data_IF_260945175658
#
_entry.id   IF_260945175658
#
_cell.length_a   1.000
_cell.length_b   1.000
_cell.length_c   1.000
_cell.angle_alpha   90.00
_cell.angle_beta   90.00
_cell.angle_gamma   90.00
#
_symmetry.space_group_name_H-M   'P 1'
#
loop_
_entity.id
_entity.type
_entity.pdbx_description
1 polymer ?
#
# COMPACT_ATOMS: atom_id res chain seq x y z
N UNK A 1 -14.64 -13.07 -8.83
CA UNK A 1 -15.02 -11.60 -7.89
C UNK A 1 -16.27 -11.21 -7.61
N UNK A 2 -16.81 -10.82 -6.07
CA UNK A 2 -18.29 -10.32 -6.16
C UNK A 2 -18.56 -9.10 -6.52
N UNK A 3 -19.68 -8.55 -6.49
CA UNK A 3 -19.55 -6.98 -6.81
C UNK A 3 -21.19 -6.66 -6.16
N UNK A 4 -21.33 -5.31 -5.38
CA UNK A 4 -22.54 -4.76 -4.64
C UNK A 4 -23.33 -4.54 -6.02
N UNK A 5 -24.44 -5.31 -6.04
CA UNK A 5 -25.42 -3.89 -7.30
C UNK A 5 -26.18 -2.95 -5.83
N UNK A 6 -25.69 -1.64 -6.89
CA UNK A 6 -25.75 -0.24 -6.35
C UNK A 6 -27.46 -0.10 -6.08
N UNK A 7 -28.16 -0.57 -6.70
CA UNK A 7 -29.85 -0.64 -6.49
C UNK A 7 -30.19 -1.55 -5.51
N UNK A 8 -29.92 -2.32 -5.41
CA UNK A 8 -30.32 -3.65 -4.67
C UNK A 8 -29.89 -3.75 -3.36
N UNK A 9 -28.50 -3.52 -2.99
CA UNK A 9 -27.18 -4.12 -2.19
C UNK A 9 -27.41 -5.54 -1.87
N UNK A 10 -27.73 -6.22 -3.03
CA UNK A 10 -27.64 -7.70 -3.02
C UNK A 10 -25.87 -7.87 -3.39
N UNK A 11 -24.90 -9.07 -3.33
CA UNK A 11 -24.30 -9.29 -3.66
C UNK A 11 -24.33 -9.99 -4.67
N UNK A 12 -23.78 -9.86 -6.38
CA UNK A 12 -23.46 -10.73 -7.14
C UNK A 12 -22.13 -11.14 -7.81
N UNK A 13 -22.16 -12.43 -8.16
CA UNK A 13 -20.56 -13.06 -8.55
C UNK A 13 -20.60 -13.53 -9.95
N UNK A 14 -19.36 -12.54 -9.99
CA UNK A 14 -18.75 -12.72 -11.42
C UNK A 14 -17.24 -13.47 -11.69
N UNK A 15 -17.52 -14.37 -10.85
CA UNK A 15 -15.74 -15.38 -10.64
C UNK A 15 -15.79 -16.32 -11.94
N UNK A 16 -17.12 -16.63 -12.65
CA UNK A 16 -17.30 -17.18 -13.94
C UNK A 16 -17.21 -16.32 -15.32
N UNK A 17 -17.43 -14.96 -14.73
CA UNK A 17 -17.70 -14.40 -16.01
C UNK A 17 -16.75 -12.79 -16.15
N UNK A 18 -16.79 -12.50 -17.03
CA UNK A 18 -16.30 -10.75 -17.23
C UNK A 18 -16.93 -9.84 -16.13
N UNK A 19 -16.19 -9.55 -15.33
CA UNK A 19 -17.35 -8.11 -14.21
C UNK A 19 -17.42 -6.94 -15.12
N UNK A 20 -18.54 -6.65 -15.42
CA UNK A 20 -18.84 -4.85 -15.64
C UNK A 20 -18.29 -4.04 -15.24
N UNK A 21 -18.29 -3.02 -15.83
CA UNK A 21 -17.51 -1.75 -15.12
C UNK A 21 -18.31 -1.68 -13.79
N UNK A 22 -17.43 -0.91 -12.91
CA UNK A 22 -17.81 -0.96 -11.55
C UNK A 22 -16.72 0.37 -10.35
N UNK A 23 -17.34 0.82 -9.55
CA UNK A 23 -16.77 1.71 -8.88
C UNK A 23 -16.63 0.76 -7.62
N UNK A 24 -14.88 1.32 -7.34
CA UNK A 24 -14.21 0.78 -5.59
C UNK A 24 -14.44 1.56 -4.87
N UNK A 25 -14.50 1.23 -3.36
CA UNK A 25 -14.27 1.64 -2.25
C UNK A 25 -13.13 1.49 -1.66
N UNK A 26 -12.24 2.60 -1.40
CA UNK A 26 -11.22 2.53 -1.13
C UNK A 26 -11.03 3.65 0.50
N UNK A 27 -11.38 2.99 1.94
CA UNK A 27 -11.50 3.08 3.08
C UNK A 27 -10.56 2.33 3.97
N UNK A 28 -10.92 3.13 5.56
CA UNK A 28 -9.55 2.36 6.31
C UNK A 28 -11.19 2.59 7.37
N UNK A 29 -10.89 0.61 7.64
CA UNK A 29 -11.90 0.05 8.60
C UNK A 29 -12.50 1.05 9.71
N UNK A 30 -13.30 1.16 10.02
CA UNK A 30 -13.94 1.68 11.35
C UNK A 30 -14.55 0.92 12.18
N UNK A 31 -15.38 1.42 13.37
CA UNK A 31 -16.02 0.73 14.17
C UNK A 31 -17.61 0.00 13.80
N UNK A 32 -17.84 -1.28 13.84
CA UNK A 32 -19.03 -1.48 12.89
C UNK A 32 -18.74 -1.46 11.62
N UNK A 33 -18.19 -2.27 10.63
CA UNK A 33 -18.07 -2.87 9.44
C UNK A 33 -19.09 -3.52 9.09
N UNK A 34 -19.93 -3.76 7.91
CA UNK A 34 -20.68 -4.29 7.23
C UNK A 34 -19.56 -5.48 6.81
N UNK A 35 -20.21 -6.54 7.09
CA UNK A 35 -18.80 -7.83 6.54
C UNK A 35 -20.17 -8.97 5.58
N UNK A 36 -19.39 -9.60 4.83
CA UNK A 36 -19.89 -10.38 3.47
C UNK A 36 -21.26 -11.15 4.21
N UNK A 37 -20.85 -11.76 5.45
CA UNK A 37 -22.58 -12.31 5.96
C UNK A 37 -23.52 -11.60 6.49
N UNK A 38 -23.65 -10.03 6.57
CA UNK A 38 -24.40 -8.92 7.61
C UNK A 38 -24.74 -8.42 5.91
N UNK A 39 -23.95 -8.08 5.16
CA UNK A 39 -24.65 -7.47 3.85
C UNK A 39 -26.09 -7.84 3.48
N UNK A 40 -27.14 -7.47 3.48
CA UNK A 40 -28.83 -7.43 2.90
C UNK A 40 -29.76 -8.47 4.75
N UNK A 41 -28.91 -8.28 5.47
CA UNK A 41 -29.39 -8.22 7.07
C UNK A 41 -30.01 -7.53 7.83
N UNK A 42 -30.71 -7.27 8.79
CA UNK A 42 -31.50 -6.09 9.30
C UNK A 42 -30.19 -5.53 10.90
N UNK A 43 -29.14 -7.11 11.03
CA UNK A 43 -28.40 -6.66 11.51
C UNK A 43 -27.22 -5.41 11.27
N UNK A 44 -26.70 -6.04 9.96
CA UNK A 44 -26.16 -5.01 8.98
C UNK A 44 -26.20 -3.64 8.64
N UNK A 45 -27.92 -3.90 8.55
CA UNK A 45 -28.88 -2.53 8.41
C UNK A 45 -28.48 -1.32 9.86
N UNK A 46 -28.08 -2.51 10.58
CA UNK A 46 -28.05 -1.11 11.98
C UNK A 46 -26.57 -0.77 12.37
N UNK A 47 -25.88 -1.33 11.45
CA UNK A 47 -24.10 -0.84 11.72
C UNK A 47 -23.43 0.72 11.61
N UNK A 48 -23.19 1.06 11.85
CA UNK A 48 -22.90 2.47 11.11
C UNK A 48 -21.79 2.50 9.89
N UNK A 49 -21.29 1.46 9.48
CA UNK A 49 -20.94 1.19 8.56
C UNK A 49 -21.74 1.10 7.26
N UNK A 50 -22.62 0.74 7.47
CA UNK A 50 -23.53 0.75 6.30
C UNK A 50 -24.11 1.96 5.64
N UNK A 51 -23.99 3.01 6.53
CA UNK A 51 -24.30 4.50 5.50
C UNK A 51 -23.11 4.39 4.82
N UNK A 52 -22.48 4.47 4.98
CA UNK A 52 -21.06 4.61 4.14
C UNK A 52 -20.87 3.84 3.06
N UNK A 53 -21.43 2.71 3.00
CA UNK A 53 -22.03 1.65 1.89
C UNK A 53 -23.00 1.96 0.97
N UNK A 54 -24.28 2.69 1.67
CA UNK A 54 -25.60 3.15 0.99
C UNK A 54 -24.88 5.07 0.16
N UNK A 55 -24.29 5.48 0.81
CA UNK A 55 -24.01 6.72 0.70
C UNK A 55 -22.69 6.79 -1.31
N UNK A 56 -21.70 5.58 -0.53
CA UNK A 56 -21.14 5.30 -2.19
C UNK A 56 -21.34 4.80 -3.05
N UNK A 57 -22.78 3.90 -2.85
CA UNK A 57 -23.52 3.28 -3.88
C UNK A 57 -24.65 4.32 -5.05
N UNK A 58 -24.76 5.68 -3.79
CA UNK A 58 -25.17 6.38 -4.30
C UNK A 58 -24.15 7.40 -4.98
N UNK A 59 -23.38 7.82 -5.02
CA UNK A 59 -22.27 8.25 -5.56
C UNK A 59 -21.75 7.41 -6.76
N UNK A 60 -21.61 6.25 -6.83
CA UNK A 60 -22.00 5.25 -7.94
C UNK A 60 -22.97 5.39 -9.05
N UNK A 61 -23.92 5.43 -8.31
CA UNK A 61 -24.87 5.52 -9.44
C UNK A 61 -25.63 6.81 -9.82
N UNK A 62 -24.17 7.72 -9.73
CA UNK A 62 -24.86 9.20 -9.62
C UNK A 62 -23.62 9.53 -10.90
N UNK A 63 -22.86 8.65 -10.96
CA UNK A 63 -21.73 8.45 -11.64
C UNK A 63 -21.35 7.58 -12.51
N UNK A 64 -22.75 6.58 -12.86
CA UNK A 64 -23.42 5.87 -14.07
C UNK A 64 -22.94 4.61 -13.82
N UNK A 65 -22.39 4.57 -12.70
CA UNK A 65 -21.95 2.33 -12.50
C UNK A 65 -23.01 2.10 -11.26
N UNK A 66 -23.65 0.56 -11.93
CA UNK A 66 -24.18 -0.21 -11.33
C UNK A 66 -23.98 -0.78 -10.13
N UNK A 67 -22.54 -1.03 -10.25
CA UNK A 67 -21.75 -2.09 -9.18
C UNK A 67 -20.45 -1.20 -8.57
N UNK A 68 -20.63 -1.70 -7.40
CA UNK A 68 -19.63 -1.54 -6.66
C UNK A 68 -18.58 -2.51 -6.16
N UNK A 69 -17.14 -2.66 -5.83
CA UNK A 69 -16.26 -3.06 -5.21
C UNK A 69 -16.22 -2.45 -3.86
N UNK A 70 -16.03 -3.31 -2.94
CA UNK A 70 -16.47 -3.13 -1.09
C UNK A 70 -15.67 -4.53 -0.49
N UNK A 71 -14.33 -4.12 -0.08
CA UNK A 71 -13.88 -5.21 0.53
C UNK A 71 -14.21 -5.75 2.01
N UNK A 72 -14.70 -5.34 2.84
CA UNK A 72 -15.67 -5.67 3.90
C UNK A 72 -16.10 -6.73 3.63
N UNK A 73 -17.51 -6.76 2.61
CA UNK A 73 -18.66 -7.00 2.30
C UNK A 73 -18.77 -7.86 0.96
N UNK A 74 -17.42 -7.60 0.18
CA UNK A 74 -17.03 -8.50 -1.57
C UNK A 74 -16.36 -9.63 -1.23
N UNK A 75 -15.90 -9.64 -0.33
CA UNK A 75 -14.95 -10.83 0.71
C UNK A 75 -15.25 -11.55 1.36
N UNK A 76 -15.46 -12.95 1.49
CA UNK A 76 -15.87 -13.67 2.27
C UNK A 76 -14.66 -14.26 3.25
N UNK A 77 -14.56 -13.47 4.17
CA UNK A 77 -13.05 -13.30 5.40
C UNK A 77 -13.17 -14.57 6.25
N UNK A 78 -14.26 -15.66 6.19
CA UNK A 78 -14.66 -16.71 6.74
C UNK A 78 -13.44 -17.26 5.99
N UNK A 79 -13.90 -17.59 4.34
CA UNK A 79 -13.19 -18.36 3.48
C UNK A 79 -11.83 -18.30 3.71
N UNK A 80 -10.90 -19.07 4.31
CA UNK A 80 -9.36 -18.80 4.09
C UNK A 80 -8.85 -18.43 2.40
N UNK A 81 -9.61 -19.45 1.33
CA UNK A 81 -9.13 -19.63 0.21
C UNK A 81 -9.22 -18.58 -0.48
N UNK A 82 -10.54 -18.05 -0.21
CA UNK A 82 -11.23 -16.63 -1.27
C UNK A 82 -10.53 -15.76 -0.58
N UNK A 83 -10.34 -15.65 1.08
CA UNK A 83 -9.47 -14.11 1.59
C UNK A 83 -7.83 -14.50 0.88
N UNK A 84 -6.95 -15.62 0.43
CA UNK A 84 -5.99 -15.88 0.00
C UNK A 84 -6.09 -15.22 -1.48
N UNK A 85 -7.11 -15.59 -2.23
CA UNK A 85 -7.09 -15.28 -3.54
C UNK A 85 -7.39 -13.53 -3.49
N UNK A 86 -8.34 -13.17 -2.68
CA UNK A 86 -8.71 -11.72 -3.00
C UNK A 86 -7.44 -11.04 -2.94
N UNK A 87 -6.65 -11.12 -1.68
CA UNK A 87 -5.70 -10.65 -1.27
C UNK A 87 -4.59 -10.42 -2.51
N UNK A 88 -4.24 -11.79 -3.14
CA UNK A 88 -3.34 -11.59 -3.89
C UNK A 88 -3.68 -11.21 -5.45
N UNK A 89 -4.87 -11.17 -5.45
CA UNK A 89 -5.81 -9.36 -6.47
C UNK A 89 -6.04 -8.91 -6.13
N UNK A 90 -6.07 -8.14 -5.37
CA UNK A 90 -6.48 -6.83 -4.69
C UNK A 90 -6.25 -5.74 -5.83
N UNK A 91 -4.67 -5.88 -5.99
CA UNK A 91 -4.08 -4.80 -6.94
C UNK A 91 -4.82 -4.76 -8.30
N UNK A 92 -5.18 -5.41 -8.51
CA UNK A 92 -5.94 -5.83 -9.74
C UNK A 92 -7.33 -5.72 -10.04
N UNK A 93 -8.27 -5.84 -8.64
CA UNK A 93 -9.60 -5.05 -8.30
C UNK A 93 -9.27 -4.09 -8.52
N UNK A 94 -8.33 -2.73 -7.68
CA UNK A 94 -8.55 -1.73 -7.83
C UNK A 94 -7.48 -0.88 -9.38
N UNK A 95 -6.81 -2.24 -10.11
CA UNK A 95 -6.57 -1.47 -11.25
C UNK A 95 -7.46 -1.73 -12.61
N UNK A 96 -8.40 -2.14 -12.20
CA UNK A 96 -9.37 -2.98 -13.54
C UNK A 96 -10.75 -1.84 -12.93
N UNK A 97 -11.13 -1.38 -11.79
CA UNK A 97 -11.83 -0.50 -11.33
C UNK A 97 -11.81 0.83 -12.49
N UNK A 98 -13.00 1.46 -12.90
CA UNK A 98 -13.10 2.63 -13.78
C UNK A 98 -13.16 3.74 -12.76
N UNK A 99 -12.99 3.78 -11.52
CA UNK A 99 -13.02 4.93 -10.66
C UNK A 99 -13.03 4.39 -9.11
N UNK A 100 -12.07 4.76 -8.36
CA UNK A 100 -12.02 4.58 -6.68
C UNK A 100 -12.51 5.66 -6.16
N UNK A 101 -13.17 5.80 -5.28
CA UNK A 101 -13.79 6.64 -4.15
C UNK A 101 -12.69 6.36 -2.75
N UNK A 102 -11.77 7.18 -2.87
CA UNK A 102 -11.13 7.19 -1.30
C UNK A 102 -11.67 8.09 -0.36
N UNK A 103 -12.97 7.63 0.88
CA UNK A 103 -13.30 8.31 1.78
C UNK A 103 -12.24 8.30 3.31
N UNK A 104 -12.63 9.58 3.31
CA UNK A 104 -11.55 9.78 4.58
C UNK A 104 -12.45 10.45 5.65
N UNK A 105 -12.98 9.34 6.57
CA UNK A 105 -13.67 9.77 7.31
C UNK A 105 -13.22 9.97 8.55
N UNK A 106 -12.05 10.87 8.94
CA UNK A 106 -11.79 11.62 9.92
C UNK A 106 -11.32 13.28 9.27
N UNK A 107 -11.52 13.33 7.67
CA UNK A 107 -11.57 14.96 6.99
C UNK A 107 -12.92 15.15 7.02
N UNK A 108 -13.69 16.43 7.77
CA UNK A 108 -12.41 17.84 7.97
C UNK A 108 -12.42 17.55 9.37
N UNK A 109 -12.17 16.76 10.14
CA UNK A 109 -11.95 16.32 11.24
C UNK A 109 -10.47 17.04 11.46
N UNK A 110 -9.65 16.05 10.70
CA UNK A 110 -8.26 16.76 10.57
C UNK A 110 -7.55 17.37 8.98
N UNK A 111 -6.89 17.57 8.71
CA UNK A 111 -6.43 18.20 7.43
C UNK A 111 -6.05 17.12 6.99
N UNK A 112 -6.21 17.35 5.57
CA UNK A 112 -6.66 16.05 4.45
C UNK A 112 -4.90 15.64 4.63
N UNK A 113 -3.95 16.19 4.34
CA UNK A 113 -2.58 15.52 4.73
C UNK A 113 -1.81 15.12 6.30
N UNK A 114 -2.63 14.75 6.58
CA UNK A 114 -2.62 13.95 7.81
C UNK A 114 -3.86 13.44 8.12
N UNK A 115 -4.36 13.15 7.46
CA UNK A 115 -5.69 11.42 7.51
C UNK A 115 -5.13 10.44 7.71
N UNK A 116 -5.88 9.47 8.67
CA UNK A 116 -5.19 8.13 8.80
C UNK A 116 -5.28 7.30 7.13
N UNK A 117 -6.04 7.42 6.22
CA UNK A 117 -6.12 6.91 5.27
C UNK A 117 -4.73 6.92 4.79
N UNK A 118 -3.81 8.50 4.66
CA UNK A 118 -2.42 8.42 4.17
C UNK A 118 -1.31 7.21 4.59
N UNK A 119 -1.40 7.02 6.32
CA UNK A 119 -0.62 6.00 6.84
C UNK A 119 -1.48 4.90 7.17
N UNK A 120 -2.49 3.93 6.46
CA UNK A 120 -3.19 2.89 6.02
C UNK A 120 -1.86 2.27 5.05
N UNK A 121 -1.67 0.90 5.41
CA UNK A 121 -0.93 0.14 4.32
C UNK A 121 -1.67 0.04 2.98
N UNK A 122 -2.62 -0.77 3.26
CA UNK A 122 -3.08 -1.59 2.08
C UNK A 122 -3.88 -0.02 1.20
N UNK A 123 -4.20 1.35 1.57
CA UNK A 123 -4.25 2.43 1.15
C UNK A 123 -3.02 2.71 -0.22
N UNK A 124 -2.26 2.16 0.24
CA UNK A 124 -1.05 2.32 -0.76
C UNK A 124 -1.70 1.95 -2.38
N UNK A 125 -1.68 0.61 -2.44
CA UNK A 125 -2.22 -0.29 -3.70
C UNK A 125 -3.20 0.85 -3.82
N UNK A 126 -4.41 1.25 -3.31
CA UNK A 126 -5.69 1.90 -3.41
C UNK A 126 -5.45 3.03 -4.03
N UNK A 127 -4.69 3.56 -3.76
CA UNK A 127 -3.82 5.23 -4.55
C UNK A 127 -3.64 5.19 -5.75
N UNK A 128 -2.29 4.04 -6.04
CA UNK A 128 -0.93 3.53 -6.93
C UNK A 128 -1.73 2.94 -8.29
N UNK A 129 -2.70 2.12 -8.21
CA UNK A 129 -3.45 0.79 -8.93
C UNK A 129 -4.21 1.66 -10.05
N UNK A 130 -5.40 2.31 -9.47
CA UNK A 130 -7.01 2.95 -10.10
C UNK A 130 -6.07 3.39 -11.57
N UNK A 131 -7.54 3.63 -11.98
CA UNK A 131 -6.56 5.04 -13.30
C UNK A 131 -7.38 6.45 -12.79
N UNK A 132 -8.40 6.40 -11.78
CA UNK A 132 -9.04 7.58 -11.46
C UNK A 132 -9.02 7.20 -10.25
N UNK A 133 -8.42 8.13 -9.30
CA UNK A 133 -8.97 8.43 -7.45
C UNK A 133 -9.83 9.55 -6.90
N UNK A 134 -11.11 9.49 -6.91
CA UNK A 134 -11.86 10.63 -6.39
C UNK A 134 -11.63 10.64 -4.79
N UNK A 135 -11.14 11.84 -3.91
CA UNK A 135 -11.07 11.72 -2.43
C UNK A 135 -12.74 12.90 -1.80
N UNK A 136 -13.03 11.75 -0.57
CA UNK A 136 -14.47 12.40 -0.36
C UNK A 136 -14.01 12.42 1.25
N UNK A 137 -14.55 13.40 2.08
CA UNK A 137 -14.66 13.56 3.47
C UNK A 137 -15.68 12.69 3.83
N UNK A 138 -15.62 12.89 5.43
CA UNK A 138 -16.51 12.36 6.06
C UNK A 138 -18.13 12.53 5.87
N UNK A 139 -18.19 13.10 5.04
CA UNK A 139 -20.05 13.88 4.86
C UNK A 139 -20.10 13.54 3.52
N UNK A 140 -18.74 13.05 2.69
CA UNK A 140 -19.59 12.60 1.13
C UNK A 140 -19.36 13.74 0.36
N UNK A 141 -18.70 14.99 0.75
CA UNK A 141 -18.22 15.60 -0.09
C UNK A 141 -16.86 15.30 -0.91
N UNK A 142 -16.82 15.82 -2.26
CA UNK A 142 -15.62 16.19 -3.02
C UNK A 142 -14.56 16.86 -2.73
N UNK A 143 -13.23 16.25 -1.94
CA UNK A 143 -12.33 16.68 -2.41
C UNK A 143 -11.15 17.34 -3.01
N UNK A 144 -11.50 16.36 -3.96
CA UNK A 144 -10.48 16.40 -5.43
C UNK A 144 -10.12 15.38 -5.63
N UNK A 145 -9.22 15.21 -7.00
CA UNK A 145 -8.98 14.29 -7.54
C UNK A 145 -7.64 13.76 -7.49
N UNK A 146 -7.12 12.66 -7.56
CA UNK A 146 -5.19 12.45 -7.58
C UNK A 146 -5.00 13.15 -8.90
N UNK A 147 -5.55 13.34 -9.76
CA UNK A 147 -5.14 14.26 -11.02
C UNK A 147 -4.76 15.86 -10.38
N UNK A 148 -5.89 16.29 -10.09
CA UNK A 148 -5.57 17.44 -9.55
C UNK A 148 -4.92 18.54 -8.63
N UNK A 149 -4.87 16.64 -7.41
CA UNK A 149 -3.70 16.85 -5.70
C UNK A 149 -2.28 16.41 -6.17
N UNK A 150 -2.15 16.56 -7.40
CA UNK A 150 -0.85 15.27 -7.40
C UNK A 150 -0.10 15.96 -7.04
N UNK A 151 0.55 17.33 -6.44
CA UNK A 151 1.71 18.26 -5.91
C UNK A 151 1.03 17.48 -4.49
N UNK A 152 0.29 17.93 -3.59
CA UNK A 152 0.17 18.04 -2.41
C UNK A 152 0.29 16.02 -1.77
N UNK A 153 0.01 15.35 -2.81
CA UNK A 153 0.39 13.95 -3.04
C UNK A 153 1.35 13.33 -2.77
N UNK A 154 2.25 13.94 -4.02
CA UNK A 154 3.82 13.79 -3.65
C UNK A 154 4.48 13.65 -2.77
N UNK A 155 3.76 15.23 -1.84
CA UNK A 155 4.65 15.56 -1.06
C UNK A 155 4.15 14.83 0.42
N UNK A 156 2.97 14.33 0.71
CA UNK A 156 2.47 13.27 1.44
C UNK A 156 3.05 12.05 1.25
N UNK A 157 3.02 11.25 0.56
CA UNK A 157 3.47 10.20 -0.10
C UNK A 157 4.50 9.76 -0.63
N UNK A 158 5.82 10.68 -0.95
CA UNK A 158 6.82 10.65 -1.33
C UNK A 158 6.47 9.97 -2.99
N UNK A 159 5.20 9.68 -3.32
CA UNK A 159 4.91 9.22 -4.70
C UNK A 159 5.38 10.26 -6.01
N UNK A 160 6.11 9.89 -6.79
CA UNK A 160 6.70 10.39 -7.87
C UNK A 160 5.60 11.08 -8.83
N UNK A 161 5.03 12.22 -8.75
CA UNK A 161 4.33 12.99 -9.84
C UNK A 161 3.88 12.20 -10.81
N UNK A 162 4.61 11.64 -11.65
CA UNK A 162 4.91 9.92 -12.60
C UNK A 162 4.04 9.74 -12.81
N UNK A 163 4.20 8.66 -11.32
CA UNK A 163 3.69 7.83 -10.63
C UNK A 163 2.00 8.02 -10.47
N UNK A 164 1.54 9.75 -10.53
CA UNK A 164 0.45 9.92 -9.52
C UNK A 164 -0.14 10.28 -10.87
N UNK A 165 0.38 10.38 -11.97
CA UNK A 165 -0.50 10.80 -13.12
C UNK A 165 -1.07 9.57 -14.48
N UNK A 166 0.40 8.75 -14.31
CA UNK A 166 0.60 6.97 -14.83
C UNK A 166 0.60 6.07 -14.14
N UNK A 167 -0.69 5.23 -14.00
CA UNK A 167 -0.34 4.24 -12.86
C UNK A 167 0.14 3.27 -13.09
N UNK A 168 0.72 2.93 -14.20
CA UNK A 168 1.68 1.87 -15.06
C UNK A 168 3.04 1.83 -14.53
N UNK A 169 3.43 3.62 -14.21
CA UNK A 169 4.85 3.77 -13.84
C UNK A 169 5.35 3.33 -12.60
N UNK A 170 4.42 2.48 -12.10
CA UNK A 170 4.85 2.12 -10.38
C UNK A 170 5.70 1.40 -11.08
N UNK A 171 5.82 0.45 -12.17
CA UNK A 171 6.58 -1.21 -12.13
C UNK A 171 8.01 -0.23 -12.81
N UNK A 172 8.31 0.94 -13.32
CA UNK A 172 9.19 1.31 -13.35
C UNK A 172 10.22 1.66 -12.59
N UNK A 173 9.59 2.50 -11.02
CA UNK A 173 10.11 2.62 -9.93
C UNK A 173 10.95 1.43 -9.12
N UNK A 174 12.00 1.58 -8.94
CA UNK A 174 12.77 0.75 -8.21
C UNK A 174 12.28 -0.11 -7.16
N UNK A 175 13.32 -1.40 -6.33
CA UNK A 175 12.31 -1.94 -5.34
C UNK A 175 12.52 -0.87 -4.41
N UNK A 176 13.30 0.14 -4.19
CA UNK A 176 13.74 1.00 -2.98
C UNK A 176 12.72 2.09 -3.10
N UNK A 177 12.68 2.68 -4.39
CA UNK A 177 11.32 3.63 -4.90
C UNK A 177 10.30 3.28 -3.98
N UNK A 178 9.59 2.17 -4.49
CA UNK A 178 8.60 1.51 -3.98
C UNK A 178 8.40 1.06 -2.39
N UNK A 179 9.86 0.44 -1.88
CA UNK A 179 9.66 0.25 -0.21
C UNK A 179 9.22 1.87 0.31
N UNK A 180 10.02 3.01 -0.08
CA UNK A 180 10.08 4.01 0.37
C UNK A 180 8.18 4.25 0.90
N UNK A 181 7.61 4.54 -0.39
CA UNK A 181 5.56 4.67 -0.70
C UNK A 181 5.38 3.88 0.90
N UNK A 182 5.75 2.77 1.29
CA UNK A 182 4.97 2.05 2.57
C UNK A 182 5.97 2.39 3.97
N UNK A 183 7.25 2.98 3.79
CA UNK A 183 8.01 3.53 4.97
C UNK A 183 6.95 3.94 6.26
N UNK A 184 6.01 4.93 5.82
CA UNK A 184 5.46 5.76 7.06
C UNK A 184 3.46 4.64 7.58
N UNK A 185 3.82 3.72 6.48
CA UNK A 185 2.44 3.01 6.37
C UNK A 185 2.02 2.19 7.48
N UNK A 186 1.56 2.07 8.16
CA UNK A 186 0.91 0.84 9.52
C UNK A 186 0.02 -0.25 9.13
N UNK A 187 0.04 -1.41 9.62
CA UNK A 187 -1.26 -2.30 8.98
C UNK A 187 -1.33 -3.00 10.86
N UNK A 188 -2.66 -3.20 10.47
CA UNK A 188 -3.19 -4.28 12.09
C UNK A 188 -2.72 -5.39 12.44
N UNK A 189 -2.26 -6.50 11.28
CA UNK A 189 -1.40 -7.52 11.30
C UNK A 189 -0.21 -7.32 10.80
N UNK A 190 0.47 -7.73 11.54
CA UNK A 190 2.39 -7.64 11.12
C UNK A 190 2.35 -8.08 9.63
N UNK A 191 2.09 -9.56 8.87
CA UNK A 191 2.05 -9.33 8.00
C UNK A 191 1.53 -8.91 6.51
N UNK A 192 0.40 -7.87 6.70
CA UNK A 192 -0.50 -7.17 6.09
C UNK A 192 1.02 -6.13 5.64
N UNK A 193 1.96 -5.98 6.14
CA UNK A 193 2.85 -5.01 5.66
C UNK A 193 3.24 -5.27 4.43
N UNK A 194 3.71 -7.09 4.34
CA UNK A 194 4.20 -7.51 3.11
C UNK A 194 3.17 -7.37 2.10
N UNK A 195 1.77 -8.37 2.47
CA UNK A 195 0.81 -8.22 1.63
C UNK A 195 0.39 -7.17 1.03
N UNK A 196 0.10 -6.28 1.75
CA UNK A 196 -0.26 -4.99 0.95
C UNK A 196 0.64 -4.42 -0.18
N UNK A 197 1.76 -4.98 -0.33
CA UNK A 197 2.80 -5.09 -1.62
C UNK A 197 2.53 -5.88 -2.65
N UNK A 198 2.03 -6.74 -2.42
CA UNK A 198 2.18 -7.87 -3.80
C UNK A 198 2.03 -7.38 -4.77
N UNK A 199 0.90 -6.66 -5.08
CA UNK A 199 0.28 -6.16 -6.49
C UNK A 199 1.72 -5.00 -7.09
N UNK A 200 1.84 -3.87 -5.87
CA UNK A 200 3.15 -3.20 -6.24
C UNK A 200 4.15 -4.03 -6.58
N UNK A 201 4.54 -4.78 -6.35
CA UNK A 201 5.66 -5.72 -6.38
C UNK A 201 5.45 -6.67 -7.54
N UNK A 202 3.90 -6.65 -7.81
CA UNK A 202 3.89 -7.93 -9.36
C UNK A 202 4.18 -9.00 -8.60
N UNK A 203 4.32 -9.63 -7.69
CA UNK A 203 4.59 -10.89 -7.03
C UNK A 203 3.33 -12.13 -6.29
N UNK A 204 3.69 -13.08 -6.19
CA UNK A 204 2.07 -13.69 -5.50
C UNK A 204 2.73 -14.53 -4.49
N UNK A 205 2.27 -14.63 -3.31
CA UNK A 205 2.66 -15.54 -2.20
C UNK A 205 2.32 -16.15 -1.02
N UNK A 206 2.39 -17.53 -0.87
CA UNK A 206 0.78 -17.81 0.30
C UNK A 206 0.56 -17.05 1.18
N UNK A 207 0.02 -17.07 2.16
CA UNK A 207 -0.54 -15.88 3.28
C UNK A 207 -0.59 -16.70 4.52
N UNK A 208 0.04 -16.58 5.30
CA UNK A 208 0.66 -17.61 6.27
C UNK A 208 0.28 -16.55 7.67
N UNK A 209 -0.47 -16.39 8.34
CA UNK A 209 -0.84 -15.35 9.22
C UNK A 209 -0.94 -16.06 10.44
N UNK A 210 -0.26 -15.62 11.57
CA UNK A 210 1.10 -15.83 12.50
C UNK A 210 2.42 -16.04 12.16
N UNK A 211 2.84 -15.81 10.97
CA UNK A 211 4.33 -15.51 11.23
C UNK A 211 5.08 -14.51 11.45
N UNK A 212 4.21 -13.72 11.46
CA UNK A 212 5.17 -12.23 12.12
C UNK A 212 5.80 -11.54 11.19
N UNK A 213 6.70 -10.65 11.20
CA UNK A 213 8.20 -10.23 10.69
C UNK A 213 8.56 -10.91 9.57
N UNK A 214 8.01 -12.69 9.46
CA UNK A 214 8.88 -13.24 8.57
C UNK A 214 8.12 -13.17 6.97
N UNK A 215 7.18 -13.00 7.19
CA UNK A 215 5.86 -12.50 5.98
C UNK A 215 6.69 -11.61 5.04
N UNK A 216 7.54 -10.49 5.53
CA UNK A 216 8.21 -9.28 4.77
C UNK A 216 9.71 -9.78 4.39
N UNK A 217 10.17 -10.55 5.17
CA UNK A 217 11.38 -11.35 4.64
C UNK A 217 11.06 -12.26 3.23
N UNK A 218 10.13 -13.15 3.60
CA UNK A 218 9.75 -13.53 2.85
C UNK A 218 9.19 -12.77 0.91
N UNK A 219 8.78 -11.63 1.65
CA UNK A 219 8.61 -10.72 0.18
C UNK A 219 9.73 -10.47 -0.64
N UNK A 220 10.56 -10.19 0.47
CA UNK A 220 12.45 -9.58 -0.15
C UNK A 220 12.68 -10.90 -1.07
N UNK A 221 12.60 -12.26 -0.27
CA UNK A 221 13.35 -13.08 -1.06
C UNK A 221 12.39 -13.59 -2.43
N UNK A 222 11.15 -13.28 -2.28
CA UNK A 222 10.98 -13.12 -3.52
C UNK A 222 11.00 -12.36 -4.77
N UNK A 223 11.39 -11.20 -4.43
CA UNK A 223 12.03 -9.97 -4.97
C UNK A 223 13.28 -10.69 -5.61
N UNK A 224 14.32 -11.19 -4.80
CA UNK A 224 15.71 -11.53 -5.08
C UNK A 224 15.56 -12.97 -6.28
N UNK A 225 14.69 -13.31 -5.65
CA UNK A 225 14.35 -15.21 -7.06
C UNK A 225 13.70 -14.59 -8.07
N UNK A 226 13.29 -13.20 -8.54
CA UNK A 226 12.46 -12.85 -9.89
C UNK A 226 13.28 -11.36 -10.34
N UNK A 227 13.72 -10.81 -9.60
CA UNK A 227 14.77 -9.68 -10.05
C UNK A 227 16.42 -9.57 -9.59
N UNK A 228 16.86 -8.86 -10.31
CA UNK A 228 18.40 -8.84 -9.97
C UNK A 228 18.65 -6.80 -10.00
N UNK A 229 17.69 -6.50 -9.03
CA UNK A 229 17.36 -5.21 -8.75
C UNK A 229 18.20 -4.93 -7.46
N UNK A 230 19.14 -4.02 -7.57
CA UNK A 230 20.19 -3.60 -6.42
C UNK A 230 20.10 -3.20 -5.39
N UNK A 231 19.04 -2.47 -5.74
CA UNK A 231 18.71 -1.03 -4.87
C UNK A 231 17.67 -1.96 -3.24
N UNK A 232 17.21 -3.25 -3.67
CA UNK A 232 16.34 -3.88 -2.71
C UNK A 232 17.27 -3.89 -1.31
N UNK A 233 18.99 -3.85 -1.18
CA UNK A 233 19.50 -3.16 -0.78
C UNK A 233 20.25 -1.78 -0.14
N UNK A 234 19.41 -1.21 -0.75
CA UNK A 234 19.39 0.62 -0.46
C UNK A 234 18.90 1.01 1.01
N UNK A 235 18.44 0.22 1.99
CA UNK A 235 17.99 0.64 3.30
C UNK A 235 18.93 0.91 4.21
N UNK A 236 18.88 1.92 4.80
CA UNK A 236 19.59 2.13 5.95
C UNK A 236 18.97 2.33 6.82
N UNK A 237 20.29 1.20 7.81
CA UNK A 237 19.77 1.41 9.66
C UNK A 237 18.97 2.56 10.03
N UNK A 238 18.55 2.36 10.88
CA UNK A 238 18.18 3.49 12.54
C UNK A 238 19.71 3.39 12.92
N UNK A 239 20.43 4.10 12.65
CA UNK A 239 21.67 4.51 13.31
C UNK A 239 20.63 5.68 14.28
N UNK A 240 21.10 5.66 15.39
CA UNK A 240 20.10 6.74 16.43
C UNK A 240 21.31 8.00 16.33
N UNK A 241 20.45 9.44 17.29
CA UNK A 241 21.34 10.41 17.10
C UNK A 241 22.80 10.16 17.31
N UNK A 242 23.89 10.19 16.15
CA UNK A 242 25.32 10.39 16.39
C UNK A 242 25.97 11.09 17.48
N UNK A 243 26.48 10.57 18.51
CA UNK A 243 27.11 10.70 19.51
C UNK A 243 28.47 11.64 19.01
N UNK A 244 28.37 12.40 18.86
CA UNK A 244 30.13 13.31 18.43
C UNK A 244 30.17 13.34 16.96
N UNK A 245 29.59 14.20 16.50
CA UNK A 245 30.07 14.85 15.19
C UNK A 245 31.03 14.59 13.83
N UNK A 246 31.42 13.11 14.17
CA UNK A 246 32.13 12.29 13.68
C UNK A 246 31.07 11.54 11.96
N UNK A 247 31.58 12.03 10.95
CA UNK A 247 30.99 10.77 10.04
C UNK A 247 31.35 9.66 10.13
N UNK A 248 30.50 9.08 10.34
CA UNK A 248 30.55 7.25 10.53
C UNK A 248 31.61 6.81 9.57
N UNK A 249 32.81 6.30 9.76
CA UNK A 249 33.54 5.56 9.17
C UNK A 249 33.50 4.01 9.38
N UNK A 250 32.81 3.32 8.08
CA UNK A 250 32.38 2.06 8.17
C UNK A 250 31.73 1.92 9.41
N UNK A 251 30.45 1.19 9.16
CA UNK A 251 29.26 1.38 9.89
C UNK A 251 29.67 -0.35 10.79
N UNK A 252 30.44 0.00 11.92
CA UNK A 252 30.34 -0.98 12.84
C UNK A 252 29.10 -0.83 13.65
N UNK A 253 28.11 -0.92 13.18
CA UNK A 253 26.99 -1.02 13.42
C UNK A 253 26.45 -1.65 14.89
N UNK A 254 26.59 -1.47 15.74
CA UNK A 254 25.99 -2.26 17.12
C UNK A 254 24.99 -1.94 18.00
N UNK A 255 23.88 -2.49 17.71
CA UNK A 255 22.23 -2.04 18.11
C UNK A 255 22.58 -2.55 19.66
N UNK A 256 22.65 -1.76 20.63
CA UNK A 256 22.31 -2.57 22.01
C UNK A 256 20.95 -3.00 22.38
N UNK A 257 20.70 -4.06 23.26
CA UNK A 257 19.59 -4.46 24.12
C UNK A 257 19.15 -3.18 24.83
N UNK A 258 17.99 -3.63 25.75
CA UNK A 258 17.63 -3.29 26.59
C UNK A 258 18.24 -3.26 28.06
N UNK A 259 19.19 -4.92 27.84
CA UNK A 259 20.60 -4.76 28.71
C UNK A 259 21.42 -4.39 28.51
N UNK A 260 22.14 -3.84 27.57
CA UNK A 260 22.76 -3.56 27.22
C UNK A 260 24.16 -4.27 26.68
N UNK A 261 23.79 -5.49 25.67
CA UNK A 261 24.60 -6.68 24.89
C UNK A 261 24.95 -6.45 23.77
N UNK A 262 25.57 -6.35 23.04
CA UNK A 262 25.87 -6.04 21.45
C UNK A 262 24.51 -7.58 20.70
N UNK A 263 23.83 -6.75 20.15
CA UNK A 263 23.35 -7.90 18.51
C UNK A 263 24.12 -7.20 17.45
N UNK A 264 25.07 -8.43 17.49
CA UNK A 264 25.50 -8.73 16.16
C UNK A 264 24.87 -9.49 15.20
N UNK A 265 24.52 -8.67 14.32
CA UNK A 265 24.11 -8.53 12.81
C UNK A 265 23.08 -7.72 12.55
N UNK A 266 23.81 -7.11 11.35
CA UNK A 266 22.62 -6.49 10.56
C UNK A 266 22.27 -7.62 10.01
N UNK A 267 21.01 -7.71 9.58
CA UNK A 267 20.58 -8.64 8.51
C UNK A 267 21.00 -8.14 7.18
N UNK A 268 20.75 -8.80 6.28
CA UNK A 268 21.19 -8.79 4.95
C UNK A 268 20.12 -7.84 4.55
N UNK A 269 18.94 -8.21 4.87
CA UNK A 269 17.29 -7.69 4.75
C UNK A 269 16.61 -6.99 5.26
N UNK A 270 16.01 -6.29 5.23
CA UNK A 270 15.15 -4.95 5.91
C UNK A 270 14.07 -5.64 6.57
N UNK A 271 13.91 -5.24 7.72
CA UNK A 271 12.80 -6.20 8.71
C UNK A 271 11.30 -5.47 8.55
N UNK A 272 11.91 -4.57 7.82
CA UNK A 272 10.29 -3.37 7.32
C UNK A 272 10.53 -2.63 6.10
N UNK A 273 9.11 -1.79 5.79
CA UNK A 273 9.92 -0.48 4.37
C UNK A 273 10.48 0.47 4.96
N UNK A 274 10.28 0.71 6.83
CA UNK A 274 10.69 2.14 7.29
C UNK A 274 12.21 2.44 7.22
N UNK A 275 13.46 1.68 7.44
CA UNK A 275 14.53 2.26 6.58
C UNK A 275 15.08 2.49 5.14
N UNK A 276 13.94 2.28 4.11
CA UNK A 276 13.76 2.80 2.95
C UNK A 276 13.12 4.22 2.79
N UNK A 277 12.87 4.87 3.83
CA UNK A 277 12.31 6.22 4.29
C UNK A 277 12.99 7.40 3.38
N UNK A 278 13.99 7.47 3.05
CA UNK A 278 15.03 8.13 2.00
C UNK A 278 15.39 7.75 0.77
N UNK A 279 14.76 6.62 0.14
CA UNK A 279 14.88 6.33 -1.11
C UNK A 279 14.13 6.56 -2.43
N UNK A 280 13.00 7.52 -1.65
CA UNK A 280 11.73 7.79 -2.72
C UNK A 280 12.54 8.69 -4.07
N UNK A 281 13.86 9.08 -3.86
CA UNK A 281 14.50 9.96 -5.30
C UNK A 281 15.62 9.03 -5.55
N UNK A 282 15.71 7.75 -5.42
CA UNK A 282 17.05 7.25 -6.12
C UNK A 282 16.73 7.26 -7.40
N UNK A 283 17.55 7.41 -8.13
CA UNK A 283 17.64 7.67 -9.61
C UNK A 283 18.61 6.43 -10.02
N UNK A 284 18.28 5.61 -10.99
CA UNK A 284 19.56 4.77 -11.90
C UNK A 284 20.74 5.35 -12.58
N UNK A 285 21.31 5.42 -12.40
CA UNK A 285 22.55 5.77 -13.01
C UNK A 285 22.47 5.79 -14.46
N UNK A 286 22.09 6.17 -15.68
CA UNK A 286 22.24 5.76 -17.07
C UNK A 286 23.44 6.20 -17.51
N UNK A 287 24.57 5.82 -17.30
CA UNK A 287 26.27 6.26 -17.81
C UNK A 287 26.16 5.33 -18.49
N UNK A 288 27.04 5.69 -20.02
CA UNK A 288 27.46 4.81 -20.88
C UNK A 288 28.95 4.52 -20.92
N UNK A 289 29.60 3.79 -19.22
CA UNK A 289 30.62 3.25 -19.33
C UNK A 289 30.38 2.02 -18.44
N UNK A 290 30.71 0.64 -19.73
CA UNK A 290 30.42 -0.19 -18.48
C UNK A 290 32.10 -0.84 -17.37
N UNK A 291 32.51 -0.04 -17.50
CA UNK A 291 33.68 -0.34 -16.99
C UNK A 291 34.36 0.25 -15.36
N UNK A 292 33.59 1.56 -14.59
CA UNK A 292 34.11 2.10 -13.19
C UNK A 292 33.16 1.63 -12.32
N UNK A 293 32.48 0.50 -12.34
CA UNK A 293 31.80 -0.07 -11.11
C UNK A 293 33.06 -1.18 -10.74
N UNK A 294 34.03 -1.50 -10.32
CA UNK A 294 34.63 -2.44 -9.54
C UNK A 294 35.44 -2.16 -8.50
N UNK A 295 35.01 -2.36 -7.27
CA UNK A 295 35.70 -1.96 -5.85
C UNK A 295 37.08 -1.52 -6.54
N UNK A 296 36.97 -0.27 -6.07
CA UNK A 296 37.90 0.90 -5.67
C UNK A 296 38.11 1.63 -4.77
N UNK A 297 38.34 0.85 -3.57
CA UNK A 297 38.86 1.51 -2.45
C UNK A 297 39.46 2.39 -2.55
N UNK A 298 39.98 3.57 -3.39
CA UNK A 298 41.31 4.37 -3.51
C UNK A 298 40.98 5.42 -2.31
N UNK A 299 41.22 5.17 -1.34
CA UNK A 299 41.17 6.51 -0.31
C UNK A 299 42.49 7.08 -0.77
N UNK A 300 41.76 8.19 -1.33
CA UNK A 300 43.52 9.82 -1.66
C UNK A 300 43.10 10.28 -0.84
N UNK A 301 44.13 10.41 0.58
CA UNK A 301 44.07 11.36 1.38
C UNK A 301 45.40 12.65 0.92
N UNK A 302 44.66 13.65 1.17
CA UNK A 302 45.11 15.24 1.10
C UNK A 302 45.23 15.69 2.30
#
# INVERSE_FOLDING_TARGET
MRLLDTHTLELEDFSSKVPPQYAILSHTWEEEEVTFEEIGTEEGKSKIGYRKIEDCCEQARDDGYDYVWIDTCCIDKKSSSELSEAINRMYSYYKDADICYAYLCDVPGVAFAKSRWFTRGWTLQELVAPQAVVFFDQEWMEIGTRASMKDELAQITTISKLVLEEPNAVFSASVAQRMSWASKRKTTREEDIAYSLLGIFNVHMPLLYGEGNKAFMRLQLELLALSNEQTIFAWTPDIGPSIDGELPTVPTLVRTNSSGEPQNTLNLLASSPEPFANCGDLKHYEGTSPHLMTNRVDRVCH
#
